data_IF_275875818823
#
_entry.id   IF_275875818823
#
_cell.length_a   1.000
_cell.length_b   1.000
_cell.length_c   1.000
_cell.angle_alpha   90.00
_cell.angle_beta   90.00
_cell.angle_gamma   90.00
#
_symmetry.space_group_name_H-M   'P 1'
#
loop_
_entity.id
_entity.type
_entity.pdbx_description
1 polymer ?
#
# COMPACT_ATOMS: atom_id res chain seq x y z
N UNK A 1 -45.61 -17.37 20.17
CA UNK A 1 -46.98 -16.59 20.58
C UNK A 1 -47.23 -15.96 20.80
N UNK A 2 -46.24 -15.21 22.20
CA UNK A 2 -46.40 -14.00 22.77
C UNK A 2 -45.45 -12.95 21.48
N UNK A 3 -44.74 -13.01 20.93
CA UNK A 3 -44.08 -12.43 19.73
C UNK A 3 -45.16 -12.21 18.20
N UNK A 4 -46.56 -12.63 18.54
CA UNK A 4 -47.20 -13.27 17.48
C UNK A 4 -46.78 -14.08 16.31
N UNK A 5 -45.60 -14.81 16.59
CA UNK A 5 -44.61 -15.16 15.51
C UNK A 5 -45.43 -17.01 15.69
N UNK A 6 -45.96 -16.87 14.51
CA UNK A 6 -46.41 -18.51 14.31
C UNK A 6 -45.61 -19.66 13.68
N UNK A 7 -45.09 -20.61 14.33
CA UNK A 7 -43.89 -21.08 13.90
C UNK A 7 -44.82 -22.87 14.36
N UNK A 8 -44.29 -24.22 13.97
CA UNK A 8 -44.40 -25.40 14.05
C UNK A 8 -43.20 -25.23 15.35
N UNK A 9 -43.94 -25.52 16.68
CA UNK A 9 -42.81 -25.52 17.48
C UNK A 9 -42.92 -26.87 17.62
N UNK A 10 -43.30 -28.23 17.43
CA UNK A 10 -43.06 -29.18 17.31
C UNK A 10 -42.47 -30.50 16.38
N UNK A 11 -41.64 -29.27 14.89
CA UNK A 11 -41.09 -29.51 13.89
C UNK A 11 -40.05 -28.05 13.56
N UNK A 12 -39.49 -27.38 15.03
CA UNK A 12 -38.53 -26.41 14.55
C UNK A 12 -37.58 -26.31 13.52
N UNK A 13 -37.82 -25.64 13.07
CA UNK A 13 -35.93 -25.31 12.32
C UNK A 13 -34.86 -24.62 12.97
N UNK A 14 -34.42 -25.77 12.91
CA UNK A 14 -32.77 -25.50 14.45
C UNK A 14 -31.35 -25.81 13.52
N UNK A 15 -30.52 -24.73 13.44
CA UNK A 15 -29.70 -24.70 13.16
C UNK A 15 -28.09 -25.53 13.61
N UNK A 16 -28.49 -26.56 14.90
CA UNK A 16 -27.72 -26.81 15.49
C UNK A 16 -28.18 -28.25 15.19
N UNK A 17 -29.32 -28.45 14.81
CA UNK A 17 -29.39 -30.42 14.24
C UNK A 17 -28.56 -30.87 13.36
N UNK A 18 -28.18 -32.24 13.22
CA UNK A 18 -27.26 -32.59 12.61
C UNK A 18 -28.16 -32.36 11.51
N UNK A 19 -29.14 -32.75 10.77
CA UNK A 19 -29.15 -32.50 9.67
C UNK A 19 -28.86 -31.45 8.72
N UNK A 20 -29.25 -29.97 9.40
CA UNK A 20 -29.18 -28.58 9.00
C UNK A 20 -27.54 -28.85 8.67
N UNK A 21 -26.66 -29.32 9.65
CA UNK A 21 -24.96 -29.26 10.18
C UNK A 21 -24.89 -30.27 8.68
N UNK A 22 -25.11 -31.45 8.56
CA UNK A 22 -24.73 -32.11 7.58
C UNK A 22 -25.09 -31.31 6.07
N UNK A 23 -26.84 -30.64 5.74
CA UNK A 23 -26.88 -30.21 4.38
C UNK A 23 -25.77 -28.84 4.73
N UNK A 24 -25.12 -27.89 5.21
CA UNK A 24 -24.44 -27.39 5.13
C UNK A 24 -23.18 -27.25 4.78
N UNK A 25 -23.00 -28.61 5.18
CA UNK A 25 -21.34 -29.05 4.73
C UNK A 25 -21.46 -30.15 3.68
N UNK A 26 -22.30 -30.42 3.12
CA UNK A 26 -22.76 -31.02 1.77
C UNK A 26 -22.65 -29.75 0.91
N UNK A 27 -23.34 -28.83 1.08
CA UNK A 27 -23.12 -27.38 0.06
C UNK A 27 -21.60 -27.31 -0.01
N UNK A 28 -21.10 -26.63 1.26
CA UNK A 28 -19.70 -26.62 1.12
C UNK A 28 -18.49 -27.42 0.36
N UNK A 29 -18.60 -28.52 0.66
CA UNK A 29 -18.27 -29.53 -0.12
C UNK A 29 -18.81 -29.61 -1.80
N UNK A 30 -19.43 -29.14 -1.80
CA UNK A 30 -19.96 -28.78 -3.48
C UNK A 30 -19.15 -27.81 -3.49
N UNK A 31 -19.40 -26.87 -3.31
CA UNK A 31 -18.50 -25.50 -3.62
C UNK A 31 -16.53 -25.80 -3.41
N UNK A 32 -16.40 -26.66 -2.58
CA UNK A 32 -15.08 -27.08 -2.28
C UNK A 32 -14.92 -27.76 -3.75
N UNK A 33 -15.22 -28.89 -3.95
CA UNK A 33 -14.93 -29.99 -5.59
C UNK A 33 -14.94 -29.27 -6.68
N UNK A 34 -15.93 -28.02 -7.07
CA UNK A 34 -15.65 -27.11 -8.13
C UNK A 34 -14.59 -25.74 -7.88
N UNK A 35 -13.70 -25.86 -6.48
CA UNK A 35 -12.58 -25.05 -6.73
C UNK A 35 -12.98 -23.58 -6.40
N UNK A 36 -14.62 -23.38 -5.82
CA UNK A 36 -14.66 -21.78 -5.59
C UNK A 36 -14.54 -22.19 -4.10
N UNK A 37 -14.42 -22.81 -2.99
CA UNK A 37 -13.71 -22.66 -1.49
C UNK A 37 -12.30 -22.79 -1.79
N UNK A 38 -11.73 -21.67 -1.28
CA UNK A 38 -10.56 -21.72 -1.16
C UNK A 38 -9.72 -21.11 -0.32
N UNK A 39 -8.73 -21.07 0.25
CA UNK A 39 -8.09 -20.15 1.04
C UNK A 39 -7.26 -19.29 1.00
N UNK A 40 -7.77 -17.98 1.08
CA UNK A 40 -7.25 -16.24 0.65
C UNK A 40 -7.21 -15.58 1.63
N UNK A 41 -6.72 -14.36 1.06
CA UNK A 41 -6.26 -13.10 2.35
C UNK A 41 -7.66 -11.98 1.64
N UNK A 42 -7.52 -11.68 2.67
CA UNK A 42 -8.12 -10.27 2.85
C UNK A 42 -7.88 -8.91 3.27
N UNK A 43 -7.63 -7.44 2.73
CA UNK A 43 -7.34 -6.97 3.53
C UNK A 43 -8.41 -6.04 4.57
N UNK A 44 -7.82 -6.12 5.42
CA UNK A 44 -9.04 -5.48 6.40
C UNK A 44 -8.73 -4.65 7.41
N UNK A 45 -8.95 -3.50 8.25
CA UNK A 45 -8.75 -2.59 9.23
C UNK A 45 -8.48 -3.64 10.33
N UNK A 46 -7.45 -3.40 11.51
CA UNK A 46 -7.40 -3.93 12.16
C UNK A 46 -6.70 -3.39 13.61
N UNK A 47 -6.89 -3.44 14.43
CA UNK A 47 -6.70 -2.53 15.81
C UNK A 47 -5.33 -3.11 16.74
N UNK A 48 -4.27 -2.87 16.52
CA UNK A 48 -3.53 -3.74 17.24
C UNK A 48 -3.51 -3.96 18.85
N UNK A 49 -4.46 -2.67 19.51
CA UNK A 49 -4.77 -2.06 20.65
C UNK A 49 -5.78 -3.46 21.21
N UNK A 50 -6.49 -4.02 20.69
CA UNK A 50 -7.93 -4.67 20.61
C UNK A 50 -7.47 -6.47 20.26
N UNK A 51 -6.51 -6.40 19.25
CA UNK A 51 -6.41 -7.56 18.66
C UNK A 51 -7.27 -7.77 17.39
N UNK A 52 -8.18 -7.24 16.90
CA UNK A 52 -9.47 -7.62 16.48
C UNK A 52 -9.54 -6.74 15.14
N UNK A 53 -10.16 -7.52 13.73
CA UNK A 53 -10.41 -6.88 12.72
C UNK A 53 -11.76 -6.04 13.14
N UNK A 54 -11.90 -4.71 11.90
CA UNK A 54 -13.09 -4.17 12.38
C UNK A 54 -13.56 -3.93 10.42
N UNK A 55 -14.55 -4.05 10.35
CA UNK A 55 -15.35 -4.26 9.26
C UNK A 55 -15.68 -2.18 8.79
N UNK A 56 -15.60 -2.35 7.57
CA UNK A 56 -15.18 -1.37 7.09
C UNK A 56 -16.65 -0.08 7.57
N UNK A 57 -17.85 -0.35 7.69
CA UNK A 57 -18.56 0.03 8.43
C UNK A 57 -18.73 0.71 10.08
N UNK A 58 -17.71 -0.66 10.76
CA UNK A 58 -17.13 0.14 12.01
C UNK A 58 -16.36 1.54 11.82
N UNK A 59 -15.30 1.40 10.88
CA UNK A 59 -14.36 2.33 10.77
C UNK A 59 -15.08 3.69 10.35
N UNK A 60 -15.75 3.89 9.15
CA UNK A 60 -16.78 4.51 8.89
C UNK A 60 -17.28 5.45 9.95
N UNK A 61 -18.06 4.80 11.12
CA UNK A 61 -18.15 5.77 12.22
C UNK A 61 -17.26 6.61 12.99
N UNK A 62 -16.24 6.31 12.74
CA UNK A 62 -15.49 6.43 13.92
C UNK A 62 -14.01 7.52 12.90
N UNK A 63 -14.65 7.99 11.72
CA UNK A 63 -13.56 9.00 10.73
C UNK A 63 -13.44 9.74 11.79
N UNK A 64 -12.37 10.92 11.51
CA UNK A 64 -11.94 12.23 12.08
C UNK A 64 -10.78 12.72 11.14
N UNK A 65 -10.79 13.66 11.01
CA UNK A 65 -9.39 14.33 10.93
C UNK A 65 -8.47 14.24 12.15
N UNK A 66 -7.15 13.48 11.70
CA UNK A 66 -6.28 14.03 12.87
C UNK A 66 -4.95 13.89 12.48
N UNK A 67 -4.24 15.24 13.19
CA UNK A 67 -2.49 15.21 12.53
C UNK A 67 -1.83 14.33 12.79
N UNK A 68 -1.03 13.60 11.49
CA UNK A 68 -0.12 12.81 11.69
C UNK A 68 1.15 12.98 11.40
N UNK A 69 2.07 12.68 11.84
CA UNK A 69 3.79 12.99 10.95
C UNK A 69 3.48 12.38 9.76
N UNK A 70 4.08 12.70 8.98
CA UNK A 70 4.87 11.91 7.74
C UNK A 70 5.98 11.97 7.36
N UNK A 71 6.39 11.15 6.69
CA UNK A 71 7.95 10.94 6.47
C UNK A 71 8.10 10.82 4.50
N UNK A 72 8.82 11.51 4.18
CA UNK A 72 9.49 11.43 2.92
C UNK A 72 10.63 10.46 2.96
N UNK A 73 11.17 9.64 1.92
CA UNK A 73 11.73 8.61 1.74
C UNK A 73 12.93 8.97 0.30
N UNK A 74 13.70 8.68 0.36
CA UNK A 74 14.24 8.60 -1.23
C UNK A 74 14.58 7.02 -0.91
N UNK A 75 14.14 6.86 -2.40
CA UNK A 75 14.74 5.20 -2.77
C UNK A 75 15.52 5.49 -4.12
N UNK A 76 17.23 4.93 -3.76
CA UNK A 76 18.17 5.44 -5.26
C UNK A 76 17.52 4.05 -5.94
N UNK A 77 17.94 4.57 -7.02
CA UNK A 77 18.00 3.57 -8.37
C UNK A 77 19.43 3.25 -8.31
N UNK A 78 19.14 1.33 -8.65
CA UNK A 78 20.10 1.22 -9.09
C UNK A 78 21.67 1.18 -9.84
N UNK A 79 20.94 1.72 -11.55
CA UNK A 79 21.92 2.34 -12.32
C UNK A 79 21.88 3.85 -12.35
N UNK A 80 21.43 4.87 -11.49
CA UNK A 80 21.39 5.76 -11.94
C UNK A 80 21.97 6.63 -10.16
N UNK A 81 22.22 7.66 -10.20
CA UNK A 81 22.66 8.52 -9.18
C UNK A 81 21.51 9.20 -8.42
N UNK A 82 19.87 9.09 -8.80
CA UNK A 82 19.53 9.75 -8.71
C UNK A 82 18.38 8.90 -7.65
N UNK A 83 17.81 9.44 -6.80
CA UNK A 83 16.84 8.84 -5.73
C UNK A 83 15.04 9.15 -6.29
N UNK A 84 14.21 8.14 -6.36
CA UNK A 84 13.04 8.51 -6.18
C UNK A 84 12.25 8.70 -5.38
N UNK A 85 11.66 9.83 -4.98
CA UNK A 85 11.27 10.52 -2.97
C UNK A 85 9.83 9.64 -3.40
N UNK A 86 9.38 9.06 -2.45
CA UNK A 86 8.14 8.47 -1.73
C UNK A 86 7.98 9.19 -0.53
N UNK A 87 6.29 9.34 -0.15
CA UNK A 87 5.66 10.26 0.56
C UNK A 87 4.82 8.99 1.61
N UNK A 88 4.91 8.88 2.81
CA UNK A 88 4.12 8.24 3.39
C UNK A 88 3.41 8.70 4.84
N UNK A 89 2.29 8.54 5.74
CA UNK A 89 1.94 8.20 6.75
C UNK A 89 2.04 7.05 7.61
N UNK A 90 2.45 6.25 7.00
CA UNK A 90 2.68 4.86 7.92
C UNK A 90 4.10 4.31 7.44
N UNK A 91 4.95 4.91 8.03
CA UNK A 91 6.68 4.67 7.92
C UNK A 91 6.68 3.63 8.44
N UNK A 92 6.10 2.29 9.84
CA UNK A 92 5.75 0.91 9.33
C UNK A 92 5.86 0.19 8.53
N UNK A 93 5.00 0.65 7.74
CA UNK A 93 5.11 -0.51 6.45
C UNK A 93 6.58 -0.69 5.59
N UNK A 94 7.27 0.43 5.80
CA UNK A 94 8.29 0.54 5.03
C UNK A 94 9.18 -0.42 4.63
N UNK A 95 9.77 -1.72 5.87
CA UNK A 95 10.02 -2.67 6.00
C UNK A 95 9.41 -3.73 5.43
N UNK A 96 8.05 -3.51 4.74
CA UNK A 96 7.64 -4.51 3.29
C UNK A 96 7.31 -3.68 2.41
N UNK A 97 7.90 -2.50 1.64
CA UNK A 97 8.06 -2.39 0.60
C UNK A 97 9.04 -3.10 0.05
N UNK A 98 8.28 -3.71 -1.43
CA UNK A 98 8.48 -4.54 -2.48
C UNK A 98 8.30 -3.96 -4.09
N UNK A 99 7.77 -2.27 -3.83
CA UNK A 99 7.73 -1.80 -5.28
C UNK A 99 7.45 0.34 -4.79
N UNK A 100 7.21 0.66 -6.21
CA UNK A 100 7.23 1.96 -6.24
C UNK A 100 6.37 1.77 -7.23
N UNK A 101 4.89 2.14 -6.66
CA UNK A 101 3.71 2.74 -7.78
C UNK A 101 3.94 4.13 -8.53
N UNK A 102 3.76 4.37 -9.65
CA UNK A 102 3.75 5.72 -10.33
C UNK A 102 2.34 5.76 -11.12
N UNK A 103 2.01 6.75 -11.69
CA UNK A 103 0.72 6.82 -12.77
C UNK A 103 1.38 7.14 -14.08
N UNK A 104 1.38 6.13 -14.83
CA UNK A 104 1.61 6.18 -16.38
C UNK A 104 1.85 7.19 -17.46
N UNK A 105 0.81 8.13 -17.01
CA UNK A 105 0.33 9.30 -17.15
C UNK A 105 0.96 10.61 -16.62
N UNK A 106 1.28 10.68 -15.69
CA UNK A 106 1.45 11.89 -14.77
C UNK A 106 2.74 12.26 -15.26
N UNK A 107 3.12 13.36 -14.86
CA UNK A 107 4.34 14.26 -15.34
C UNK A 107 5.32 14.21 -14.23
N UNK A 108 6.40 13.74 -14.78
CA UNK A 108 7.52 13.32 -13.17
C UNK A 108 8.91 14.21 -14.12
N UNK A 109 9.63 14.69 -12.74
CA UNK A 109 10.58 15.78 -13.22
C UNK A 109 12.19 15.16 -12.37
N UNK A 110 12.87 15.05 -12.94
CA UNK A 110 14.39 15.02 -12.53
C UNK A 110 15.00 16.40 -12.10
N UNK A 111 15.57 16.69 -10.56
CA UNK A 111 15.90 17.66 -10.25
C UNK A 111 17.12 17.27 -9.40
N UNK A 112 18.08 18.79 -10.04
CA UNK A 112 19.05 18.52 -8.78
C UNK A 112 18.78 19.99 -7.91
N UNK A 113 19.34 19.43 -6.67
CA UNK A 113 19.38 20.47 -5.57
C UNK A 113 20.36 21.20 -5.66
N UNK A 114 20.33 22.84 -5.94
CA UNK A 114 21.34 23.98 -6.07
C UNK A 114 21.72 24.81 -4.58
N UNK A 115 20.80 24.57 -4.20
CA UNK A 115 20.81 25.33 -2.27
C UNK A 115 20.54 24.97 -1.73
N UNK A 116 20.75 24.84 -0.38
CA UNK A 116 19.92 24.59 1.00
C UNK A 116 18.23 25.43 0.98
N UNK A 117 17.23 24.38 1.65
CA UNK A 117 16.38 25.33 2.08
C UNK A 117 16.31 26.33 2.45
N UNK A 118 15.68 27.63 1.96
CA UNK A 118 15.29 29.16 2.57
C UNK A 118 14.67 29.13 3.74
N UNK A 119 14.95 29.91 5.03
CA UNK A 119 14.38 30.00 6.11
C UNK A 119 14.37 29.06 7.41
N UNK A 120 13.53 29.11 7.88
CA UNK A 120 13.50 28.02 9.14
C UNK A 120 12.54 26.55 8.92
N UNK A 121 14.12 25.47 8.49
CA UNK A 121 13.33 24.64 7.61
C UNK A 121 13.25 23.64 9.20
N UNK A 122 11.65 23.10 8.84
CA UNK A 122 10.98 22.12 9.69
C UNK A 122 11.62 20.95 10.22
N UNK A 123 12.98 20.38 9.21
CA UNK A 123 13.14 19.05 8.89
C UNK A 123 12.82 18.09 7.97
N UNK A 124 11.52 18.62 7.51
CA UNK A 124 11.41 17.81 6.11
C UNK A 124 12.24 17.82 5.06
N UNK A 125 12.88 16.52 5.07
CA UNK A 125 14.21 16.18 3.87
C UNK A 125 15.18 16.58 4.46
N UNK A 126 16.39 15.75 4.43
CA UNK A 126 17.72 16.70 4.66
C UNK A 126 17.88 16.16 2.92
N UNK A 127 18.08 17.15 1.86
CA UNK A 127 18.57 16.93 1.10
C UNK A 127 20.03 17.61 0.40
N UNK A 128 21.32 16.98 0.42
CA UNK A 128 22.12 17.64 -0.25
C UNK A 128 22.22 18.40 -1.53
N UNK A 129 23.38 19.59 -1.48
CA UNK A 129 23.35 20.18 -3.14
C UNK A 129 24.20 19.17 -3.32
N UNK A 130 23.77 19.32 -4.47
CA UNK A 130 24.00 17.95 -5.97
C UNK A 130 22.99 17.14 -5.94
N UNK A 131 22.74 16.43 -4.91
CA UNK A 131 21.54 15.40 -5.07
C UNK A 131 20.45 15.37 -6.31
N UNK A 132 20.28 14.30 -7.02
CA UNK A 132 19.25 14.72 -7.79
C UNK A 132 18.11 13.45 -7.35
N UNK A 133 17.03 14.01 -7.61
CA UNK A 133 15.84 13.50 -7.13
C UNK A 133 14.25 13.45 -7.79
N UNK A 134 13.57 12.65 -8.06
CA UNK A 134 12.79 12.62 -9.00
C UNK A 134 11.43 12.14 -8.05
N UNK A 135 10.24 13.17 -8.81
CA UNK A 135 8.67 13.39 -8.14
C UNK A 135 7.88 14.01 -9.10
N UNK A 136 7.04 13.87 -8.98
CA UNK A 136 5.93 14.43 -9.71
C UNK A 136 6.03 15.98 -10.17
N UNK A 137 5.99 16.16 -11.31
CA UNK A 137 6.74 17.94 -11.64
C UNK A 137 5.15 19.11 -10.62
N UNK A 138 4.23 18.37 -11.14
CA UNK A 138 2.85 19.42 -9.95
C UNK A 138 3.38 19.32 -8.55
N UNK A 139 4.01 18.84 -8.22
CA UNK A 139 4.12 18.33 -6.13
C UNK A 139 5.63 19.38 -6.20
N UNK A 140 6.09 19.40 -7.31
CA UNK A 140 7.47 19.99 -6.98
C UNK A 140 7.85 21.15 -5.76
N UNK A 141 7.17 22.03 -5.83
CA UNK A 141 6.89 23.60 -5.50
C UNK A 141 6.32 23.35 -3.89
N UNK A 142 5.29 22.39 -3.67
CA UNK A 142 4.91 21.67 -2.76
C UNK A 142 5.96 20.70 -1.44
N UNK A 143 6.35 19.88 -2.09
CA UNK A 143 7.21 18.86 -1.45
C UNK A 143 8.96 19.25 -1.12
N UNK A 144 9.57 20.02 -2.33
CA UNK A 144 10.68 20.83 -2.02
C UNK A 144 10.61 22.06 -1.69
N UNK A 145 11.34 22.73 -0.35
CA UNK A 145 11.75 24.21 -0.34
C UNK A 145 13.15 24.55 -0.92
N UNK A 146 13.67 23.71 -1.10
CA UNK A 146 15.05 23.48 -1.84
C UNK A 146 15.26 24.70 -2.99
N UNK A 147 15.80 25.30 -3.11
CA UNK A 147 16.23 25.66 -4.79
C UNK A 147 16.95 24.54 -5.35
N UNK A 148 16.16 24.32 -6.86
CA UNK A 148 16.53 22.98 -7.49
C UNK A 148 16.44 23.72 -9.20
N UNK A 149 17.46 22.83 -9.99
CA UNK A 149 17.23 23.15 -11.79
C UNK A 149 16.87 21.63 -11.94
N UNK A 150 15.82 22.13 -12.50
CA UNK A 150 15.18 21.00 -13.41
C UNK A 150 15.72 20.55 -14.32
N UNK A 151 16.40 19.07 -14.05
CA UNK A 151 17.36 18.39 -15.15
C UNK A 151 16.39 18.17 -16.49
N UNK A 152 15.39 16.98 -16.39
CA UNK A 152 14.44 16.36 -17.43
C UNK A 152 13.27 15.98 -16.88
N UNK A 153 12.24 16.59 -18.08
CA UNK A 153 11.03 15.95 -17.51
C UNK A 153 10.55 15.09 -18.31
N UNK A 154 9.26 14.10 -17.93
CA UNK A 154 8.70 12.82 -18.35
C UNK A 154 7.89 12.04 -17.73
N UNK A 155 7.23 11.36 -18.88
CA UNK A 155 6.04 10.42 -18.26
C UNK A 155 6.72 9.62 -17.10
N UNK A 156 5.58 9.28 -16.20
CA UNK A 156 5.51 8.13 -15.59
C UNK A 156 6.08 6.58 -16.30
N UNK A 157 5.22 6.32 -17.52
CA UNK A 157 5.55 4.97 -18.15
C UNK A 157 7.22 4.92 -18.80
N UNK A 158 7.72 6.06 -18.64
CA UNK A 158 9.28 6.33 -18.81
C UNK A 158 10.45 5.72 -17.45
N UNK A 159 9.90 5.66 -16.62
CA UNK A 159 10.34 4.93 -15.21
C UNK A 159 10.21 3.70 -14.82
N UNK A 160 9.12 3.26 -15.72
CA UNK A 160 8.09 1.51 -15.32
C UNK A 160 9.57 0.90 -15.44
N UNK A 161 9.32 0.25 -14.82
CA UNK A 161 10.52 -1.09 -14.46
C UNK A 161 12.23 -0.77 -14.60
N UNK A 162 12.26 0.60 -14.28
CA UNK A 162 13.56 0.85 -13.27
C UNK A 162 13.54 0.20 -12.00
N UNK A 163 14.98 -0.29 -11.48
CA UNK A 163 15.37 -1.39 -10.19
C UNK A 163 15.77 0.02 -9.36
N UNK A 164 15.29 0.10 -7.97
CA UNK A 164 16.09 0.99 -6.84
C UNK A 164 16.39 -0.32 -5.63
N UNK A 165 17.43 -0.02 -5.39
CA UNK A 165 17.89 -0.16 -3.68
C UNK A 165 16.76 -0.31 -2.70
N UNK A 166 16.31 -1.89 -2.12
CA UNK A 166 15.63 -1.89 -0.91
C UNK A 166 15.89 -1.01 0.28
N UNK A 167 15.20 -0.37 0.91
CA UNK A 167 15.43 0.59 2.54
C UNK A 167 15.97 -0.72 3.24
N UNK A 168 15.33 -1.83 3.35
CA UNK A 168 15.06 -2.84 4.10
C UNK A 168 15.88 -4.34 3.80
N UNK A 169 17.25 -4.85 3.11
CA UNK A 169 17.13 -5.72 2.03
C UNK A 169 16.91 -6.97 3.15
N UNK A 170 17.41 -7.16 4.08
CA UNK A 170 17.07 -8.75 5.21
C UNK A 170 15.38 -8.58 5.45
N UNK A 171 14.32 -7.80 5.36
CA UNK A 171 12.99 -7.85 5.76
C UNK A 171 12.36 -8.95 4.57
N UNK A 172 12.30 -8.52 3.32
CA UNK A 172 11.52 -9.42 2.60
C UNK A 172 12.37 -10.32 2.05
N UNK A 173 12.31 -11.71 1.70
CA UNK A 173 12.39 -12.72 0.64
C UNK A 173 11.95 -12.59 -0.59
N UNK A 174 12.78 -12.14 -1.32
CA UNK A 174 12.61 -12.03 -2.71
C UNK A 174 11.65 -12.93 -3.43
N UNK A 175 12.55 -14.42 -3.14
CA UNK A 175 12.17 -15.58 -4.01
C UNK A 175 12.28 -15.14 -5.12
N UNK A 176 11.37 -15.98 -6.17
CA UNK A 176 11.74 -15.86 -7.53
C UNK A 176 11.36 -14.42 -8.20
N UNK A 177 10.79 -13.63 -7.45
CA UNK A 177 10.19 -12.60 -8.16
C UNK A 177 11.59 -11.47 -9.00
N UNK A 178 10.84 -11.29 -9.96
CA UNK A 178 11.74 -10.65 -11.13
C UNK A 178 11.47 -9.31 -10.89
N UNK A 179 10.29 -8.74 -10.28
CA UNK A 179 9.42 -7.68 -10.29
C UNK A 179 9.66 -6.46 -9.04
N UNK A 180 10.06 -7.28 -7.53
CA UNK A 180 10.24 -7.05 -6.83
C UNK A 180 11.19 -5.64 -6.26
N UNK A 181 11.36 -4.74 -6.01
CA UNK A 181 11.73 -3.69 -5.60
C UNK A 181 11.72 -2.85 -7.07
N UNK A 182 10.87 -2.83 -7.83
CA UNK A 182 10.78 -1.82 -9.38
C UNK A 182 9.85 -1.12 -9.15
N UNK A 183 10.27 0.11 -9.98
CA UNK A 183 8.81 0.98 -10.22
C UNK A 183 7.86 0.54 -11.30
N UNK A 184 6.68 0.36 -10.77
CA UNK A 184 5.44 -0.38 -11.61
C UNK A 184 4.35 0.51 -11.61
N UNK A 185 3.45 1.01 -12.76
CA UNK A 185 2.05 2.00 -13.11
C UNK A 185 1.31 1.11 -12.46
N UNK A 186 0.38 2.02 -11.53
CA UNK A 186 -0.48 2.18 -11.20
C UNK A 186 -2.05 2.91 -11.20
N UNK A 187 -2.82 2.88 -11.32
CA UNK A 187 -4.00 3.87 -11.92
C UNK A 187 -4.32 4.81 -10.51
N UNK A 188 -4.29 3.91 -9.55
CA UNK A 188 -4.56 5.00 -8.01
C UNK A 188 -3.69 5.87 -7.51
N UNK A 189 -2.03 6.42 -8.10
CA UNK A 189 -1.56 7.08 -7.89
C UNK A 189 -1.95 8.28 -8.70
N UNK A 190 -2.24 9.43 -7.64
CA UNK A 190 -2.77 10.89 -7.37
C UNK A 190 -1.82 11.81 -7.69
N UNK A 191 -1.40 13.06 -7.78
CA UNK A 191 -1.03 14.39 -7.42
C UNK A 191 -1.74 15.29 -6.55
N UNK A 192 -2.50 14.99 -6.07
CA UNK A 192 -3.15 15.69 -4.79
C UNK A 192 -2.37 15.75 -3.72
N UNK A 193 -1.43 14.74 -2.76
CA UNK A 193 -0.94 14.84 -1.94
C UNK A 193 0.50 14.02 -2.27
N UNK A 194 1.19 14.19 -1.30
CA UNK A 194 2.45 13.55 -1.43
C UNK A 194 3.66 13.96 -2.42
N UNK A 195 4.33 12.79 -3.37
CA UNK A 195 5.00 13.22 -4.02
C UNK A 195 5.06 12.36 -5.49
N UNK A 196 3.36 12.19 -5.74
CA UNK A 196 3.20 11.13 -6.80
C UNK A 196 3.66 10.31 -7.62
N UNK A 197 4.25 9.37 -6.29
CA UNK A 197 5.06 8.17 -6.03
C UNK A 197 4.76 7.58 -4.84
N UNK A 198 4.00 6.52 -5.06
CA UNK A 198 3.69 5.44 -3.72
C UNK A 198 4.23 4.29 -3.52
N UNK A 199 4.82 4.18 -2.24
CA UNK A 199 5.49 3.25 -1.60
C UNK A 199 4.77 1.80 -1.33
N UNK A 200 4.91 0.77 -2.75
CA UNK A 200 4.12 -0.19 -2.10
C UNK A 200 4.56 -1.52 -0.88
N UNK A 201 3.17 -1.72 -0.55
CA UNK A 201 3.48 -2.69 1.06
C UNK A 201 2.38 -3.91 0.54
N UNK A 202 2.90 -5.09 -0.25
CA UNK A 202 1.54 -5.70 -0.20
C UNK A 202 0.59 -6.08 0.43
N UNK A 203 0.99 -6.31 1.70
CA UNK A 203 -0.30 -7.09 2.96
C UNK A 203 -0.42 -5.95 3.68
N UNK A 204 0.02 -4.60 3.65
CA UNK A 204 -0.93 -3.14 4.05
C UNK A 204 -1.69 -2.56 3.62
N UNK A 205 -1.92 -2.81 2.06
CA UNK A 205 -3.03 -1.96 1.69
C UNK A 205 -3.54 -2.53 0.85
N UNK A 206 -5.62 -2.50 0.71
CA UNK A 206 -5.96 -2.58 -0.60
C UNK A 206 -5.82 -2.69 -1.87
N UNK A 207 -5.62 -1.71 -2.28
CA UNK A 207 -4.87 -0.97 -3.89
C UNK A 207 -3.11 -1.80 -3.51
N UNK A 208 -2.43 -1.89 -2.66
CA UNK A 208 -0.91 -2.60 -2.66
C UNK A 208 -1.27 -4.13 -2.83
N UNK A 209 -2.49 -4.96 -2.17
CA UNK A 209 -2.46 -6.01 -2.61
C UNK A 209 -2.97 -6.62 -3.70
N UNK A 210 -3.96 -5.87 -4.37
CA UNK A 210 -4.44 -5.80 -5.50
C UNK A 210 -3.32 -6.02 -6.57
N UNK A 211 -2.03 -4.52 -6.24
CA UNK A 211 -1.15 -4.36 -7.33
C UNK A 211 -0.34 -5.66 -7.05
N UNK A 212 0.21 -5.63 -5.97
CA UNK A 212 1.02 -6.74 -5.59
C UNK A 212 0.96 -8.46 -6.48
N UNK A 213 -0.47 -8.55 -6.47
CA UNK A 213 -1.41 -9.65 -7.04
C UNK A 213 -1.11 -9.87 -8.52
N UNK A 214 -1.23 -8.35 -9.22
CA UNK A 214 -1.24 -7.97 -10.77
C UNK A 214 0.11 -8.42 -11.07
N UNK A 215 1.46 -7.87 -10.46
CA UNK A 215 2.71 -7.48 -10.70
C UNK A 215 3.62 -8.79 -10.13
N UNK A 216 3.16 -9.63 -9.85
CA UNK A 216 3.60 -10.57 -8.78
C UNK A 216 4.64 -10.27 -7.73
N UNK A 217 4.63 -9.61 -6.95
CA UNK A 217 5.37 -9.18 -5.88
C UNK A 217 5.27 -9.50 -4.73
N UNK A 218 6.35 -9.82 -4.15
CA UNK A 218 6.47 -10.88 -2.50
C UNK A 218 5.64 -10.52 -1.47
N UNK A 219 4.22 -11.65 -1.19
CA UNK A 219 3.11 -10.73 -0.24
C UNK A 219 3.74 -11.49 1.26
N UNK A 220 4.42 -10.61 1.81
CA UNK A 220 5.12 -10.69 3.35
C UNK A 220 4.60 -10.17 4.48
N UNK A 221 4.27 -10.85 5.81
CA UNK A 221 3.87 -10.11 6.51
C UNK A 221 5.27 -9.43 7.34
N UNK A 222 5.80 -8.35 8.08
CA UNK A 222 6.72 -7.98 7.99
C UNK A 222 6.33 -7.03 9.57
N UNK A 223 4.80 -7.66 9.69
CA UNK A 223 4.57 -6.40 11.33
C UNK A 223 4.04 -7.84 12.16
N UNK A 224 4.47 -8.27 13.16
CA UNK A 224 4.15 -8.96 14.58
C UNK A 224 2.79 -9.13 15.07
N UNK A 225 2.21 -10.03 15.41
CA UNK A 225 0.97 -9.86 16.68
C UNK A 225 1.42 -9.75 17.82
N UNK A 226 2.37 -9.42 17.94
CA UNK A 226 2.59 -9.22 19.57
C UNK A 226 3.62 -8.09 20.28
#
# INVERSE_FOLDING_TARGET
ERMAFWVDMDNPYVTLHDEYIESAWWSLKQMHDKGLLFRGYKVLPYCPQTGTSYSTHEVSLGYKEVAEPAVYIKFQLVDDAASILAWTTTPWTLPGNVGLAVGSNVKYCRVRITEPPSGNWDGRGSSEVGEELILAKDLLSDVLRHQVEVIEEFSGSEIVGKAYHPLFPDAIDRGDSDTAWTVVSADFVTTTDGTGVVHTAVMYGEDDYALGMEVGFPAQHTVGMD
#
